data_IF_012191781696
#
_entry.id   IF_012191781696
#
_cell.length_a   1.000
_cell.length_b   1.000
_cell.length_c   1.000
_cell.angle_alpha   90.00
_cell.angle_beta   90.00
_cell.angle_gamma   90.00
#
_symmetry.space_group_name_H-M   'P 1'
#
loop_
_entity.id
_entity.type
_entity.pdbx_description
1 polymer ?
#
# COMPACT_ATOMS: atom_id res chain seq x y z
N UNK A 1 11.35 15.72 13.25
CA UNK A 1 10.79 15.04 12.30
C UNK A 1 9.34 14.98 12.03
N UNK A 2 8.90 15.36 11.19
CA UNK A 2 7.21 16.23 11.30
C UNK A 2 6.58 14.71 10.61
N UNK A 3 5.97 13.70 11.27
CA UNK A 3 5.18 13.06 11.26
C UNK A 3 3.89 13.71 10.66
N UNK A 4 3.40 14.21 9.25
CA UNK A 4 1.96 14.67 8.99
C UNK A 4 1.35 13.32 8.46
N UNK A 5 0.65 12.43 9.10
CA UNK A 5 -0.86 11.89 8.49
C UNK A 5 -1.85 12.82 7.39
N UNK A 6 -1.31 12.74 6.37
CA UNK A 6 -1.80 13.75 5.18
C UNK A 6 -2.48 12.83 4.32
N UNK A 7 -4.12 12.69 4.04
CA UNK A 7 -4.51 12.33 2.87
C UNK A 7 -4.54 13.28 1.79
N UNK A 8 -3.62 13.21 0.43
CA UNK A 8 -3.48 13.93 -0.67
C UNK A 8 -4.46 13.03 -1.57
N UNK A 9 -5.05 13.78 -1.35
CA UNK A 9 -6.31 13.81 -3.04
C UNK A 9 -6.31 14.30 -4.03
N UNK A 10 -5.34 13.94 -5.30
CA UNK A 10 -5.39 15.08 -6.20
C UNK A 10 -6.15 13.77 -7.93
N UNK A 11 -6.07 15.09 -8.91
CA UNK A 11 -6.70 14.50 -10.03
C UNK A 11 -5.59 13.33 -10.31
N UNK A 12 -6.50 12.47 -11.29
CA UNK A 12 -5.71 11.76 -12.04
C UNK A 12 -4.52 12.00 -12.68
N UNK A 13 -3.32 11.43 -12.37
CA UNK A 13 -2.05 11.26 -13.26
C UNK A 13 -0.88 11.19 -12.48
N UNK A 14 0.37 10.77 -13.33
CA UNK A 14 1.52 10.77 -12.74
C UNK A 14 1.91 11.38 -12.28
N UNK A 15 1.71 12.85 -13.01
CA UNK A 15 1.90 14.25 -12.29
C UNK A 15 1.20 14.82 -11.07
N UNK A 16 0.43 14.05 -10.21
CA UNK A 16 -0.25 14.66 -9.22
C UNK A 16 0.77 14.14 -7.90
N UNK A 17 1.67 12.67 -7.81
CA UNK A 17 2.48 12.11 -7.30
C UNK A 17 4.10 13.35 -7.57
N UNK A 18 4.17 13.68 -8.69
CA UNK A 18 5.54 14.40 -8.82
C UNK A 18 5.54 15.95 -8.36
N UNK A 19 4.01 16.36 -7.65
CA UNK A 19 3.79 17.46 -7.87
C UNK A 19 4.93 18.56 -6.70
N UNK A 20 5.31 19.44 -6.03
CA UNK A 20 5.89 19.90 -5.24
C UNK A 20 5.12 20.31 -4.67
N UNK A 21 4.37 19.87 -4.05
CA UNK A 21 3.09 20.02 -2.70
C UNK A 21 2.67 18.56 -2.50
N UNK A 22 3.47 17.14 -3.25
CA UNK A 22 3.19 16.31 -2.78
C UNK A 22 4.07 15.92 -1.00
N UNK A 23 3.07 15.37 -0.76
CA UNK A 23 3.47 15.05 0.90
C UNK A 23 5.02 14.22 0.59
N UNK A 24 5.09 13.13 -0.31
CA UNK A 24 5.69 12.29 -0.73
C UNK A 24 7.16 12.60 -1.32
N UNK A 25 7.40 13.96 -1.62
CA UNK A 25 8.54 14.40 -2.22
C UNK A 25 9.89 14.08 -1.40
N UNK A 26 9.61 14.20 -0.17
CA UNK A 26 10.90 14.54 0.85
C UNK A 26 10.91 13.15 1.89
N UNK A 27 9.82 11.95 1.15
CA UNK A 27 9.53 11.21 2.35
C UNK A 27 10.36 9.76 1.94
N UNK A 28 10.95 9.46 2.97
CA UNK A 28 12.42 8.41 3.05
C UNK A 28 12.00 7.30 4.20
N UNK A 29 10.76 6.81 4.34
CA UNK A 29 10.72 5.64 5.11
C UNK A 29 9.54 4.59 4.59
N UNK A 30 9.05 4.03 4.60
CA UNK A 30 8.65 2.45 4.21
C UNK A 30 7.32 3.22 3.93
N UNK A 31 7.24 2.91 2.44
CA UNK A 31 5.52 3.61 1.59
C UNK A 31 5.05 1.99 0.72
N UNK A 32 3.81 1.94 1.52
CA UNK A 32 2.89 0.57 1.25
C UNK A 32 1.97 0.70 0.25
N UNK A 33 1.99 0.21 -1.07
CA UNK A 33 1.31 0.29 -2.01
C UNK A 33 0.94 -0.97 -3.00
N UNK A 34 -0.26 -0.50 -3.97
CA UNK A 34 -0.56 -1.38 -4.31
C UNK A 34 0.06 -1.57 -5.86
N UNK A 35 1.24 -1.78 -5.64
CA UNK A 35 2.41 -2.11 -7.08
C UNK A 35 2.21 -0.67 -8.14
N UNK A 36 1.40 0.20 -7.80
CA UNK A 36 1.02 1.32 -8.96
C UNK A 36 2.79 2.02 -9.23
N UNK A 37 3.15 1.74 -10.95
CA UNK A 37 4.65 2.16 -11.34
C UNK A 37 5.48 3.76 -10.66
N UNK A 38 4.03 4.63 -10.43
CA UNK A 38 4.52 6.09 -9.95
C UNK A 38 5.10 6.25 -8.44
N UNK A 39 4.36 4.87 -7.74
CA UNK A 39 5.33 5.25 -6.32
C UNK A 39 6.65 5.10 -6.32
N UNK A 40 7.24 3.93 -7.37
CA UNK A 40 8.43 3.74 -7.67
C UNK A 40 9.98 4.85 -8.20
N UNK A 41 9.16 5.86 -8.71
CA UNK A 41 9.53 7.44 -8.61
C UNK A 41 9.89 7.91 -7.69
N UNK A 42 9.89 7.58 -6.26
CA UNK A 42 10.31 8.22 -5.25
C UNK A 42 11.24 7.31 -4.37
N UNK A 43 12.40 7.90 -5.28
CA UNK A 43 13.52 6.72 -5.06
C UNK A 43 14.55 6.87 -3.43
N UNK A 44 14.24 8.23 -2.77
CA UNK A 44 14.42 7.98 -1.20
C UNK A 44 13.81 7.01 -0.35
N UNK A 45 12.14 6.30 -0.91
CA UNK A 45 11.57 5.81 -0.39
C UNK A 45 11.46 4.55 -0.28
N UNK A 46 11.81 3.56 1.08
CA UNK A 46 11.47 2.46 1.07
C UNK A 46 10.13 1.88 0.58
N UNK A 47 10.28 0.41 -0.36
CA UNK A 47 9.03 0.17 -0.71
C UNK A 47 8.76 -1.13 -0.50
N UNK A 48 7.33 -1.10 0.40
CA UNK A 48 6.73 -2.20 0.85
C UNK A 48 5.40 -2.46 -0.16
N UNK A 49 4.90 -4.19 -0.25
CA UNK A 49 3.80 -4.22 -1.17
C UNK A 49 3.14 -4.58 -0.28
N UNK A 50 1.67 -4.58 -0.97
CA UNK A 50 0.66 -4.90 -0.34
C UNK A 50 -0.18 -6.47 -0.90
N UNK A 51 0.24 -7.12 0.12
CA UNK A 51 0.16 -8.84 -0.45
C UNK A 51 -0.96 -9.02 -0.46
N UNK A 52 -1.82 -8.55 -0.11
CA UNK A 52 -3.72 -8.43 0.06
C UNK A 52 -4.16 -8.31 -1.40
N UNK A 53 -3.92 -7.51 -2.68
CA UNK A 53 -3.97 -7.64 -4.03
C UNK A 53 -2.93 -8.79 -4.69
N UNK A 54 -1.82 -8.76 -3.90
CA UNK A 54 -0.93 -10.11 -5.19
C UNK A 54 -2.01 -11.38 -4.45
N UNK A 55 -1.86 -11.47 -3.50
CA UNK A 55 -3.43 -12.74 -3.08
C UNK A 55 -4.74 -12.68 -4.15
N UNK A 56 -4.81 -11.49 -4.52
CA UNK A 56 -6.33 -11.57 -4.92
C UNK A 56 -6.02 -11.91 -6.45
N UNK A 57 -4.73 -11.17 -6.83
CA UNK A 57 -4.36 -11.87 -8.56
C UNK A 57 -3.93 -13.12 -8.64
N UNK A 58 -3.58 -13.90 -7.73
CA UNK A 58 -3.07 -15.43 -7.30
C UNK A 58 -3.94 -16.29 -7.27
N UNK A 59 -5.54 -15.77 -6.12
CA UNK A 59 -6.67 -16.09 -6.67
C UNK A 59 -7.31 -16.54 -8.27
N UNK A 60 -7.23 -15.70 -8.60
CA UNK A 60 -7.85 -15.53 -10.51
C UNK A 60 -6.78 -16.97 -10.86
N UNK A 61 -5.92 -17.22 -10.58
CA UNK A 61 -5.12 -17.83 -11.56
C UNK A 61 -5.48 -19.35 -10.91
N UNK A 62 -5.30 -19.56 -9.53
CA UNK A 62 -5.57 -20.45 -8.47
C UNK A 62 -7.39 -21.12 -9.65
N UNK A 63 -7.98 -20.21 -9.70
CA UNK A 63 -9.56 -20.23 -10.11
C UNK A 63 -8.80 -21.41 -11.76
N UNK A 64 -7.83 -21.14 -12.62
CA UNK A 64 -7.34 -21.78 -13.36
C UNK A 64 -6.71 -23.14 -13.49
N UNK A 65 -6.34 -23.64 -12.08
CA UNK A 65 -5.48 -24.89 -11.85
C UNK A 65 -4.09 -24.06 -11.67
N UNK A 66 -2.96 -23.04 -11.75
CA UNK A 66 -2.51 -22.81 -11.73
C UNK A 66 -1.46 -22.85 -10.41
N UNK A 67 -0.34 -24.13 -11.01
CA UNK A 67 -0.03 -24.83 -9.88
C UNK A 67 1.20 -23.65 -8.74
N UNK A 68 2.31 -22.87 -9.84
CA UNK A 68 2.95 -21.66 -9.25
C UNK A 68 2.16 -20.29 -8.75
N UNK A 69 1.01 -20.42 -8.70
CA UNK A 69 0.33 -19.83 -8.61
C UNK A 69 -0.62 -20.01 -6.55
N UNK A 70 -0.38 -21.51 -6.77
CA UNK A 70 -0.97 -22.07 -5.32
C UNK A 70 0.12 -21.91 -3.95
N UNK A 71 1.12 -22.30 -5.15
CA UNK A 71 2.88 -22.18 -4.39
C UNK A 71 3.13 -20.90 -3.86
N UNK A 72 2.57 -20.39 -4.42
CA UNK A 72 3.47 -18.61 -4.19
C UNK A 72 2.52 -18.24 -3.35
N UNK A 73 1.00 -18.16 -3.39
CA UNK A 73 -0.32 -17.88 -2.25
C UNK A 73 0.33 -18.41 -0.59
N UNK A 74 0.36 -20.03 -0.91
CA UNK A 74 0.58 -20.70 0.31
C UNK A 74 1.94 -20.13 0.93
N UNK A 75 2.94 -19.77 0.01
CA UNK A 75 4.33 -19.40 0.27
C UNK A 75 4.23 -18.50 1.45
N UNK A 76 3.24 -17.16 0.90
CA UNK A 76 3.20 -16.26 1.22
C UNK A 76 2.52 -15.85 2.62
N UNK A 77 1.06 -16.81 2.55
CA UNK A 77 0.18 -17.07 3.88
C UNK A 77 1.08 -17.31 4.60
N UNK A 78 2.13 -19.00 4.64
CA UNK A 78 3.03 -19.48 6.02
C UNK A 78 3.76 -18.34 6.24
N UNK A 79 4.31 -17.46 5.56
CA UNK A 79 5.80 -16.57 5.97
C UNK A 79 4.66 -15.43 6.95
N UNK A 80 3.28 -14.86 6.57
CA UNK A 80 2.59 -14.29 6.82
C UNK A 80 2.31 -14.53 8.52
N UNK A 81 2.16 -16.07 8.77
CA UNK A 81 2.02 -16.23 10.10
C UNK A 81 2.60 -16.58 10.56
N UNK A 82 3.85 -17.09 9.97
CA UNK A 82 5.39 -17.07 11.05
C UNK A 82 5.80 -16.13 11.11
N UNK A 83 5.52 -14.65 10.55
CA UNK A 83 5.83 -12.98 11.01
C UNK A 83 5.12 -12.68 12.14
N UNK A 84 4.03 -13.13 11.75
CA UNK A 84 2.82 -12.43 13.14
C UNK A 84 3.27 -13.14 14.29
N UNK A 85 4.05 -14.52 15.09
CA UNK A 85 4.45 -15.28 15.60
C UNK A 85 5.66 -14.73 16.36
N UNK A 86 6.62 -14.44 15.79
CA UNK A 86 7.63 -13.66 15.73
C UNK A 86 7.87 -12.65 16.47
N UNK A 87 8.28 -12.54 17.82
CA UNK A 87 8.88 -11.44 18.65
C UNK A 87 9.52 -10.34 17.92
N UNK A 88 9.91 -10.76 17.03
CA UNK A 88 11.24 -9.85 16.53
C UNK A 88 10.77 -10.65 14.92
N UNK A 89 11.22 -9.76 13.75
CA UNK A 89 11.81 -10.05 12.48
C UNK A 89 12.83 -11.01 12.18
N UNK A 90 11.74 -12.14 11.38
CA UNK A 90 12.43 -13.32 11.03
C UNK A 90 14.03 -13.37 10.58
N UNK A 91 14.74 -14.40 11.32
CA UNK A 91 15.87 -14.10 11.01
C UNK A 91 16.53 -15.12 9.78
N UNK A 92 16.16 -16.17 9.15
CA UNK A 92 16.44 -16.49 7.98
C UNK A 92 16.06 -16.05 6.59
N UNK A 93 16.18 -14.86 6.41
CA UNK A 93 16.24 -14.20 5.37
C UNK A 93 16.64 -15.50 4.56
N UNK A 94 17.80 -15.72 4.38
CA UNK A 94 18.35 -16.50 2.75
C UNK A 94 17.29 -17.47 2.16
N UNK A 95 16.78 -18.49 3.38
CA UNK A 95 15.90 -19.78 2.74
C UNK A 95 14.66 -18.87 2.38
N UNK A 96 14.01 -18.38 2.88
CA UNK A 96 13.21 -17.78 2.19
C UNK A 96 12.89 -17.16 0.95
N UNK A 97 13.75 -16.51 0.55
CA UNK A 97 14.43 -15.85 -0.48
C UNK A 97 14.83 -17.02 -1.40
N UNK A 98 15.34 -18.19 -1.46
CA UNK A 98 15.35 -19.14 -1.86
C UNK A 98 14.00 -20.42 -2.40
N UNK A 99 13.38 -20.44 -1.59
CA UNK A 99 12.00 -20.82 -1.64
C UNK A 99 11.24 -19.78 -2.61
N UNK A 100 11.17 -18.76 -2.34
CA UNK A 100 10.46 -17.54 -3.10
C UNK A 100 11.05 -18.00 -5.22
N UNK A 101 12.48 -17.62 -4.87
CA UNK A 101 12.82 -18.15 -6.40
C UNK A 101 13.01 -19.36 -6.85
N UNK A 102 12.70 -20.44 -5.90
CA UNK A 102 12.33 -21.88 -6.61
C UNK A 102 10.80 -21.61 -7.24
N UNK A 103 9.95 -21.06 -6.21
CA UNK A 103 8.51 -21.29 -7.11
C UNK A 103 8.33 -20.05 -8.07
N UNK A 104 9.46 -19.07 -8.24
CA UNK A 104 9.44 -18.13 -9.55
C UNK A 104 9.85 -18.76 -10.35
N UNK A 105 11.07 -19.61 -10.24
CA UNK A 105 11.63 -20.67 -12.09
C UNK A 105 10.17 -21.45 -12.41
N UNK A 106 9.49 -22.16 -11.07
CA UNK A 106 8.77 -23.24 -11.79
C UNK A 106 7.56 -22.31 -12.21
N UNK A 107 7.14 -20.66 -12.27
CA UNK A 107 6.15 -19.98 -12.32
C UNK A 107 6.76 -19.78 -13.68
N UNK A 108 8.19 -19.64 -13.81
CA UNK A 108 8.69 -19.08 -15.41
C UNK A 108 8.80 -20.10 -16.80
N UNK A 109 8.45 -21.31 -15.77
CA UNK A 109 8.43 -22.51 -16.99
C UNK A 109 6.38 -22.78 -17.45
N UNK A 110 6.12 -22.66 -16.49
CA UNK A 110 4.18 -22.38 -16.06
C UNK A 110 4.02 -21.47 -17.42
N UNK A 111 3.72 -20.31 -17.11
CA UNK A 111 3.74 -19.16 -17.80
C UNK A 111 4.25 -19.13 -19.11
N UNK A 112 3.20 -18.83 -20.15
CA UNK A 112 3.40 -18.79 -21.63
C UNK A 112 4.75 -16.89 -22.08
N UNK A 113 5.87 -17.49 -22.60
CA UNK A 113 7.10 -16.51 -23.21
C UNK A 113 6.49 -15.22 -23.83
N UNK A 114 7.07 -14.49 -23.51
CA UNK A 114 6.29 -13.17 -24.27
C UNK A 114 6.18 -13.06 -25.35
N UNK A 115 4.90 -12.70 -26.57
CA UNK A 115 4.82 -12.85 -27.74
C UNK A 115 5.37 -11.29 -28.14
N UNK A 116 6.37 -11.39 -29.08
CA UNK A 116 7.48 -10.65 -29.74
C UNK A 116 6.69 -9.92 -30.90
N UNK A 117 6.41 -8.29 -31.18
CA UNK A 117 5.50 -7.64 -31.59
C UNK A 117 6.54 -6.94 -32.34
N UNK A 118 5.96 -6.71 -33.64
CA UNK A 118 6.76 -5.91 -34.41
C UNK A 118 7.26 -4.41 -34.46
N UNK A 119 6.22 -3.80 -33.72
CA UNK A 119 6.67 -2.94 -32.86
C UNK A 119 6.10 -2.60 -31.28
N UNK A 120 6.45 -2.33 -30.83
CA UNK A 120 6.05 -1.78 -28.94
C UNK A 120 6.56 -2.97 -27.92
N UNK A 121 5.65 -3.03 -27.14
CA UNK A 121 6.27 -3.72 -25.77
C UNK A 121 5.88 -5.66 -26.33
N UNK A 122 6.65 -6.38 -25.77
CA UNK A 122 6.44 -8.31 -25.88
C UNK A 122 4.43 -7.75 -25.37
N UNK A 123 3.52 -8.81 -25.82
CA UNK A 123 2.38 -8.79 -25.42
C UNK A 123 2.72 -10.29 -24.31
N UNK A 124 2.81 -10.20 -22.94
CA UNK A 124 2.49 -10.90 -22.00
C UNK A 124 1.19 -11.39 -21.57
N UNK A 125 1.18 -12.84 -21.11
CA UNK A 125 -0.19 -13.04 -20.19
C UNK A 125 -0.55 -12.38 -19.39
N UNK A 126 -1.79 -11.88 -18.75
CA UNK A 126 -1.62 -11.40 -17.13
C UNK A 126 -0.72 -12.00 -16.08
N UNK A 127 -0.25 -13.60 -16.37
CA UNK A 127 0.34 -14.52 -15.00
C UNK A 127 1.78 -14.05 -15.41
N UNK A 128 2.16 -13.83 -16.38
CA UNK A 128 3.71 -13.86 -17.08
C UNK A 128 3.74 -12.01 -16.64
N UNK A 129 2.84 -11.16 -16.04
CA UNK A 129 3.21 -9.92 -16.03
C UNK A 129 2.93 -9.45 -14.24
N UNK A 130 2.15 -10.96 -13.17
CA UNK A 130 2.18 -10.93 -12.64
C UNK A 130 3.74 -11.56 -11.86
N UNK A 131 4.56 -12.48 -12.48
CA UNK A 131 5.67 -13.26 -12.21
C UNK A 131 6.68 -11.93 -12.53
N UNK A 132 6.60 -11.19 -13.09
CA UNK A 132 8.08 -10.10 -13.70
C UNK A 132 7.56 -9.09 -12.68
N UNK A 133 6.39 -8.93 -12.27
CA UNK A 133 6.40 -7.93 -10.89
C UNK A 133 6.65 -8.67 -10.10
N UNK A 134 6.86 -9.89 -9.58
CA UNK A 134 7.25 -11.05 -8.23
C UNK A 134 8.52 -10.58 -7.96
N UNK A 135 9.11 -11.09 -9.50
CA UNK A 135 10.58 -11.35 -9.95
C UNK A 135 11.06 -9.54 -9.85
N UNK A 136 10.89 -8.95 -10.10
CA UNK A 136 11.20 -7.28 -10.08
C UNK A 136 11.00 -6.44 -8.82
N UNK A 137 10.29 -7.02 -7.81
CA UNK A 137 9.68 -6.42 -6.71
C UNK A 137 10.06 -7.02 -5.57
N UNK A 138 10.68 -8.35 -5.69
CA UNK A 138 10.63 -9.20 -4.69
C UNK A 138 11.02 -8.88 -3.43
N UNK A 139 12.13 -7.92 -2.96
CA UNK A 139 12.45 -7.18 -1.43
C UNK A 139 11.16 -6.58 -1.08
N UNK A 140 10.14 -5.71 -2.31
CA UNK A 140 9.11 -4.89 -1.81
C UNK A 140 8.01 -5.84 -1.01
N UNK A 141 7.74 -7.26 -1.97
CA UNK A 141 6.51 -8.38 -1.55
C UNK A 141 7.01 -9.02 -0.32
N UNK A 142 8.77 -8.74 -0.02
CA UNK A 142 8.75 -9.93 1.43
C UNK A 142 9.09 -9.07 2.77
N UNK A 143 9.23 -7.48 2.32
CA UNK A 143 9.57 -6.39 3.05
C UNK A 143 8.61 -7.13 4.61
N UNK A 144 7.24 -7.31 4.45
CA UNK A 144 6.64 -7.21 6.00
C UNK A 144 7.31 -8.00 6.85
N UNK A 145 8.01 -9.21 6.38
CA UNK A 145 8.88 -10.46 7.08
C UNK A 145 10.03 -9.81 8.10
N UNK A 146 10.47 -9.11 7.22
CA UNK A 146 12.00 -8.69 7.64
C UNK A 146 12.24 -7.30 8.13
N UNK A 147 11.09 -6.68 8.17
CA UNK A 147 11.43 -4.92 8.32
C UNK A 147 10.20 -5.04 9.49
N UNK A 148 10.50 -4.17 10.88
CA UNK A 148 9.75 -4.38 11.75
C UNK A 148 8.31 -3.77 11.76
N UNK A 149 8.12 -2.78 10.76
CA UNK A 149 7.01 -1.79 10.47
C UNK A 149 6.40 -1.87 9.43
N UNK A 150 6.66 -2.78 8.55
CA UNK A 150 6.16 -3.04 7.12
C UNK A 150 4.94 -4.03 7.48
N UNK A 151 3.74 -3.86 7.07
CA UNK A 151 2.50 -4.70 7.33
C UNK A 151 1.91 -5.30 6.14
N UNK A 152 2.02 -6.80 5.87
CA UNK A 152 1.46 -7.49 5.09
C UNK A 152 0.18 -6.71 4.02
N UNK A 153 -0.84 -5.89 4.56
CA UNK A 153 -1.41 -5.21 4.04
C UNK A 153 -1.55 -3.90 4.15
N UNK A 154 -1.83 -3.24 3.07
CA UNK A 154 -2.33 -1.18 3.15
C UNK A 154 -3.62 -0.92 3.61
N UNK A 155 -4.65 -2.29 3.81
CA UNK A 155 -6.31 -2.53 4.51
C UNK A 155 -6.40 -0.91 5.46
N UNK A 156 -5.46 -0.82 6.19
CA UNK A 156 -5.72 0.13 7.10
C UNK A 156 -6.16 2.04 6.80
N UNK A 157 -5.37 2.25 5.89
CA UNK A 157 -4.84 3.26 4.62
C UNK A 157 -6.38 2.94 3.94
N UNK A 158 -6.32 2.27 2.92
CA UNK A 158 -7.81 1.80 2.07
C UNK A 158 -8.75 2.46 3.10
N UNK A 159 -9.13 1.76 4.14
CA UNK A 159 -10.16 2.38 5.33
C UNK A 159 -10.26 3.31 5.06
N UNK A 160 -9.16 4.49 5.24
CA UNK A 160 -9.21 5.63 6.16
C UNK A 160 -9.63 6.62 4.55
N UNK A 161 -9.35 5.82 3.52
CA UNK A 161 -9.79 6.78 1.91
C UNK A 161 -11.16 6.08 1.89
N UNK A 162 -11.58 5.23 2.05
CA UNK A 162 -13.08 4.96 2.22
C UNK A 162 -13.93 5.80 1.81
N UNK A 163 -14.55 6.65 3.21
CA UNK A 163 -14.90 7.83 3.10
C UNK A 163 -15.19 8.80 2.32
N UNK A 164 -14.11 9.21 1.67
CA UNK A 164 -13.93 9.92 0.55
C UNK A 164 -14.36 9.15 -0.52
N UNK A 165 -14.10 7.79 -0.56
CA UNK A 165 -14.55 7.27 -2.34
C UNK A 165 -15.70 6.98 -2.11
N UNK A 166 -16.59 6.48 -1.04
CA UNK A 166 -18.24 6.53 -0.89
C UNK A 166 -18.92 8.01 -0.96
N UNK A 167 -18.22 9.13 -0.50
CA UNK A 167 -18.78 10.24 -0.73
C UNK A 167 -18.74 10.17 -2.52
N UNK A 168 -17.46 9.94 -2.55
CA UNK A 168 -17.77 10.88 -3.86
C UNK A 168 -18.59 9.61 -4.96
N UNK A 169 -18.98 8.47 -4.69
CA UNK A 169 -19.55 7.34 -5.33
C UNK A 169 -21.22 7.98 -5.38
N UNK A 170 -21.68 7.93 -4.17
CA UNK A 170 -23.09 8.55 -3.76
C UNK A 170 -23.22 10.14 -4.39
N UNK A 171 -22.61 10.79 -4.28
CA UNK A 171 -22.39 11.91 -5.00
C UNK A 171 -22.24 12.40 -6.00
N UNK A 172 -21.58 11.45 -6.88
CA UNK A 172 -21.18 11.11 -8.60
C UNK A 172 -20.16 12.05 -8.58
N UNK A 173 -19.49 13.24 -7.44
CA UNK A 173 -18.15 13.84 -7.54
C UNK A 173 -18.44 14.77 -6.32
N UNK A 174 -17.45 15.43 -6.33
CA UNK A 174 -17.29 17.08 -5.58
C UNK A 174 -17.51 17.99 -6.42
N UNK A 175 -18.62 19.27 -6.49
CA UNK A 175 -18.80 19.97 -7.38
C UNK A 175 -17.70 20.97 -7.55
N UNK A 176 -16.68 21.19 -6.48
CA UNK A 176 -15.64 21.97 -6.51
C UNK A 176 -14.68 21.41 -5.95
N UNK A 177 -13.11 21.37 -6.43
CA UNK A 177 -12.35 20.93 -6.24
C UNK A 177 -11.75 21.08 -4.46
N UNK A 178 -12.08 22.51 -4.10
CA UNK A 178 -12.19 23.34 -2.96
C UNK A 178 -13.01 22.63 -2.09
N UNK A 179 -14.27 22.46 -2.34
CA UNK A 179 -15.32 21.59 -1.55
C UNK A 179 -14.74 20.15 -1.48
N UNK A 180 -13.66 19.50 -2.11
CA UNK A 180 -13.32 18.37 -2.16
C UNK A 180 -12.17 18.38 -1.01
N UNK A 181 -11.50 19.17 -0.67
CA UNK A 181 -10.23 19.21 -0.09
C UNK A 181 -10.87 20.01 1.04
N UNK A 182 -11.81 20.63 1.60
CA UNK A 182 -12.27 21.13 2.71
C UNK A 182 -13.07 19.34 3.51
N UNK A 183 -13.79 18.41 2.52
CA UNK A 183 -13.92 17.68 3.23
C UNK A 183 -13.07 16.22 3.35
N UNK A 184 -12.19 16.56 2.64
CA UNK A 184 -10.64 15.57 3.10
C UNK A 184 -9.82 16.05 4.26
N UNK A 185 -9.41 17.47 4.49
CA UNK A 185 -9.34 17.72 5.61
C UNK A 185 -10.17 17.24 7.01
N UNK A 186 -11.54 17.65 7.31
CA UNK A 186 -12.15 17.30 8.24
C UNK A 186 -12.51 16.18 8.29
N UNK A 187 -12.25 15.19 7.42
CA UNK A 187 -12.13 13.69 7.72
C UNK A 187 -10.47 13.15 7.93
N UNK A 188 -9.74 13.37 7.54
CA UNK A 188 -8.30 13.49 8.10
C UNK A 188 -8.28 13.62 9.86
N UNK A 189 -9.08 14.83 10.01
CA UNK A 189 -9.39 15.02 11.46
C UNK A 189 -10.04 14.58 12.30
N UNK A 190 -10.94 14.10 12.24
CA UNK A 190 -11.90 13.13 12.44
C UNK A 190 -11.13 11.58 12.81
N UNK A 191 -10.39 11.26 11.64
CA UNK A 191 -9.75 10.05 11.45
C UNK A 191 -8.66 10.01 12.42
N UNK A 192 -8.00 11.10 12.61
CA UNK A 192 -6.70 11.47 13.62
C UNK A 192 -7.36 11.69 14.68
N UNK A 193 -8.37 12.00 15.24
CA UNK A 193 -9.16 12.04 16.55
C UNK A 193 -9.32 10.84 17.40
N UNK A 194 -9.92 9.82 16.25
CA UNK A 194 -10.38 8.32 16.79
C UNK A 194 -9.40 8.08 16.87
N UNK A 195 -7.84 8.20 16.20
CA UNK A 195 -6.46 7.07 16.13
C UNK A 195 -6.20 7.53 17.61
N UNK A 196 -6.39 8.81 18.09
CA UNK A 196 -6.22 9.65 19.43
C UNK A 196 -6.93 9.09 20.96
N UNK A 197 -8.00 8.05 20.41
CA UNK A 197 -9.10 7.61 21.16
C UNK A 197 -9.79 9.25 21.99
N UNK A 198 -9.74 9.56 20.96
CA UNK A 198 -10.68 11.34 21.60
C UNK A 198 -11.81 11.57 20.64
N UNK A 199 -13.18 12.02 21.72
CA UNK A 199 -14.27 11.94 20.87
C UNK A 199 -14.10 12.87 19.75
N UNK A 200 -14.00 12.50 18.55
CA UNK A 200 -14.18 13.35 17.43
C UNK A 200 -15.15 14.61 17.08
N UNK A 201 -16.73 14.64 17.77
CA UNK A 201 -17.61 15.50 17.90
C UNK A 201 -16.82 16.78 18.93
N UNK A 202 -16.34 16.64 19.99
CA UNK A 202 -15.93 17.51 21.19
C UNK A 202 -15.00 18.30 20.58
N UNK A 203 -13.69 17.83 19.57
CA UNK A 203 -12.48 18.60 19.14
C UNK A 203 -13.12 19.41 17.87
N UNK A 204 -13.76 18.77 17.36
CA UNK A 204 -14.44 19.91 16.30
C UNK A 204 -15.17 20.99 16.61
N UNK A 205 -16.01 20.68 18.10
CA UNK A 205 -16.47 22.33 18.51
C UNK A 205 -15.47 22.65 18.78
N UNK A 206 -14.43 22.33 19.42
CA UNK A 206 -12.80 22.83 20.23
C UNK A 206 -12.45 23.82 18.88
N UNK A 207 -12.45 23.24 17.61
CA UNK A 207 -11.70 24.11 16.23
C UNK A 207 -12.67 25.03 16.55
N UNK A 208 -13.99 24.82 16.05
CA UNK A 208 -15.23 25.68 15.48
C UNK A 208 -15.32 26.88 16.66
N UNK A 209 -15.01 26.60 18.32
CA UNK A 209 -14.93 27.55 19.03
C UNK A 209 -13.55 28.25 18.93
N UNK A 210 -12.73 28.15 17.99
CA UNK A 210 -11.63 28.87 17.80
C UNK A 210 -10.59 28.49 18.66
N UNK A 211 -10.44 27.28 19.60
CA UNK A 211 -9.30 26.91 20.02
C UNK A 211 -8.23 26.30 19.38
N UNK A 212 -7.19 26.77 19.51
CA UNK A 212 -6.17 26.44 18.56
C UNK A 212 -5.58 24.28 19.27
N UNK A 213 -5.99 23.47 18.56
CA UNK A 213 -6.30 22.30 18.33
C UNK A 213 -4.49 21.56 18.04
N UNK A 214 -3.84 21.31 18.84
CA UNK A 214 -2.65 20.41 17.83
C UNK A 214 -2.65 18.95 18.80
N UNK A 215 -2.92 17.78 18.22
CA UNK A 215 -2.90 16.08 18.69
C UNK A 215 -1.52 16.50 19.20
N UNK A 216 -1.70 16.28 20.52
CA UNK A 216 -0.73 15.95 21.68
C UNK A 216 0.75 14.50 21.22
N UNK A 217 1.41 14.92 21.02
CA UNK A 217 2.56 13.98 20.45
C UNK A 217 2.49 12.58 21.58
N UNK A 218 1.90 12.20 22.61
CA UNK A 218 1.91 11.40 23.01
C UNK A 218 1.88 10.01 22.28
N UNK A 219 2.20 9.55 21.41
CA UNK A 219 1.97 8.54 20.71
C UNK A 219 3.18 7.76 21.24
N UNK A 220 2.91 7.04 22.49
CA UNK A 220 3.58 5.58 22.34
C UNK A 220 2.85 4.39 21.25
N UNK A 221 3.00 4.63 19.92
CA UNK A 221 2.26 4.07 19.24
C UNK A 221 3.81 2.85 19.50
N UNK A 222 3.40 1.54 19.64
CA UNK A 222 3.88 0.20 19.25
C UNK A 222 4.13 0.67 17.63
N UNK A 223 5.91 0.79 17.71
CA UNK A 223 6.38 1.24 16.65
C UNK A 223 5.84 0.18 15.22
N UNK A 224 5.32 -0.60 15.18
CA UNK A 224 4.49 -1.68 14.71
C UNK A 224 3.36 -0.93 13.17
N UNK A 225 3.44 0.35 13.86
CA UNK A 225 2.13 1.19 13.07
C UNK A 225 2.52 2.31 12.78
N UNK A 226 3.39 3.04 12.67
CA UNK A 226 3.43 3.84 11.78
C UNK A 226 4.04 3.63 9.84
N UNK A 227 2.39 3.97 9.12
CA UNK A 227 2.25 3.33 8.02
C UNK A 227 1.96 4.56 7.07
N UNK A 228 2.68 5.12 6.50
CA UNK A 228 1.61 5.56 5.60
C UNK A 228 1.69 4.90 3.94
N UNK A 229 0.68 3.78 4.30
CA UNK A 229 -0.45 3.40 3.42
C UNK A 229 -0.78 4.43 2.03
N UNK A 230 0.00 4.19 0.84
CA UNK A 230 -0.64 4.95 -0.35
C UNK A 230 -1.34 4.32 -1.39
N UNK A 231 -2.54 5.03 -1.71
CA UNK A 231 -3.22 4.04 -2.53
C UNK A 231 -3.67 4.69 -3.96
N UNK A 232 -3.56 3.94 -4.80
CA UNK A 232 -3.70 4.19 -6.17
C UNK A 232 -5.31 4.89 -6.43
N UNK A 233 -5.49 6.02 -7.13
CA UNK A 233 -6.73 6.06 -7.71
C UNK A 233 -7.10 4.82 -8.84
N UNK A 234 -8.05 5.00 -8.33
CA UNK A 234 -9.06 4.08 -9.39
C UNK A 234 -9.45 4.70 -10.38
#
# INVERSE_FOLDING_TARGET
ANHRVGMVWRRRGKGALRSPKSILKDFKNWAIHDCWASYFDFNEAKHGLCNAHILRELETFIETDSKWAKEMATFLLKLYQESEKATKVLSNKGCYYIEYAAICAQADLEEPQPIKKPKGKPLNSKGRNLLNRLLKHKDAVLAFAFEPYVPFTNNTAERDIRHVKVKQKVAMSFRTFHGAEVYAHAQSFVATARKHKQNAFQQLCRILNGEQYAFQRTWVVPQKYFQFSIISPI
#
